data_IF_243309794374
#
_entry.id   IF_243309794374
#
_cell.length_a   1.000
_cell.length_b   1.000
_cell.length_c   1.000
_cell.angle_alpha   90.00
_cell.angle_beta   90.00
_cell.angle_gamma   90.00
#
_symmetry.space_group_name_H-M   'P 1'
#
loop_
_entity.id
_entity.type
_entity.pdbx_description
1 polymer ?
#
# COMPACT_ATOMS: atom_id res chain seq x y z
N UNK A 1 14.34 9.53 -15.19
CA UNK A 1 15.42 9.07 -15.47
C UNK A 1 14.82 7.03 -14.79
N UNK A 2 14.59 6.22 -15.28
CA UNK A 2 14.50 5.48 -14.56
C UNK A 2 15.64 4.52 -14.66
N UNK A 3 16.22 3.85 -13.61
CA UNK A 3 17.45 2.88 -13.60
C UNK A 3 17.11 1.59 -12.72
N UNK A 4 17.19 0.45 -13.65
CA UNK A 4 17.21 -0.73 -12.94
C UNK A 4 18.41 -1.53 -13.35
N UNK A 5 18.61 -2.37 -12.43
CA UNK A 5 19.58 -3.70 -12.74
C UNK A 5 19.31 -4.93 -13.32
N UNK A 6 19.27 -5.15 -14.43
CA UNK A 6 19.06 -6.35 -15.18
C UNK A 6 20.03 -7.66 -14.23
N UNK A 7 18.96 -8.87 -13.93
CA UNK A 7 19.91 -9.96 -13.51
C UNK A 7 19.91 -10.40 -14.28
N UNK A 8 21.45 -10.43 -15.10
CA UNK A 8 21.51 -11.52 -15.99
C UNK A 8 21.99 -12.47 -14.78
N UNK A 9 21.32 -13.68 -15.18
CA UNK A 9 21.40 -14.96 -14.25
C UNK A 9 22.98 -15.24 -14.27
N UNK A 10 24.19 -15.35 -14.92
CA UNK A 10 25.64 -15.43 -15.27
C UNK A 10 26.82 -14.16 -15.04
N UNK A 11 26.28 -12.94 -14.72
CA UNK A 11 27.62 -12.18 -14.54
C UNK A 11 27.84 -11.63 -12.73
N UNK A 12 27.23 -12.13 -11.78
CA UNK A 12 27.71 -12.27 -10.51
C UNK A 12 28.82 -12.89 -9.86
N UNK A 13 29.68 -13.32 -10.70
CA UNK A 13 31.13 -13.17 -10.31
C UNK A 13 32.27 -12.34 -10.19
N UNK A 14 31.52 -11.42 -11.13
CA UNK A 14 32.60 -10.62 -11.78
C UNK A 14 32.52 -9.16 -10.73
N UNK A 15 31.34 -8.62 -10.18
CA UNK A 15 30.75 -7.57 -9.41
C UNK A 15 29.87 -6.30 -10.10
N UNK A 16 30.21 -6.93 -11.72
CA UNK A 16 29.43 -6.18 -12.48
C UNK A 16 27.49 -6.38 -12.70
N UNK A 17 26.98 -5.17 -12.60
CA UNK A 17 25.65 -5.12 -12.74
C UNK A 17 25.13 -3.97 -13.46
N UNK A 18 25.20 -4.18 -14.73
CA UNK A 18 24.52 -3.16 -15.37
C UNK A 18 23.13 -2.74 -15.44
N UNK A 19 22.91 -1.68 -15.84
CA UNK A 19 21.85 -0.39 -15.68
C UNK A 19 21.30 -0.46 -16.87
N UNK A 20 19.60 -0.94 -16.93
CA UNK A 20 18.87 -0.69 -18.13
C UNK A 20 18.66 0.83 -17.71
N UNK A 21 18.75 2.09 -18.76
CA UNK A 21 18.01 3.50 -18.29
C UNK A 21 17.38 3.91 -19.33
N UNK A 22 15.82 4.10 -18.72
CA UNK A 22 14.77 4.10 -19.23
C UNK A 22 14.50 5.89 -19.39
N UNK A 23 14.78 6.99 -20.61
CA UNK A 23 14.33 8.58 -20.41
C UNK A 23 12.65 8.76 -20.84
N UNK A 24 12.55 9.95 -20.88
CA UNK A 24 11.63 11.10 -21.43
C UNK A 24 9.75 10.30 -20.77
N UNK A 25 9.21 10.34 -21.96
CA UNK A 25 7.98 9.82 -21.70
C UNK A 25 8.14 8.47 -21.34
N UNK A 26 8.74 7.76 -21.68
CA UNK A 26 8.39 6.05 -22.38
C UNK A 26 8.94 5.68 -20.84
N UNK A 27 9.74 5.90 -20.17
CA UNK A 27 9.85 5.44 -19.33
C UNK A 27 9.06 5.87 -17.92
N UNK A 28 8.77 7.08 -17.89
CA UNK A 28 7.48 7.85 -17.55
C UNK A 28 6.02 6.76 -17.69
N UNK A 29 5.57 6.33 -18.80
CA UNK A 29 4.69 5.87 -18.74
C UNK A 29 4.48 4.16 -18.27
N UNK A 30 5.36 3.70 -18.38
CA UNK A 30 5.64 2.69 -18.05
C UNK A 30 5.66 2.87 -16.20
N UNK A 31 5.88 3.63 -15.66
CA UNK A 31 6.21 3.73 -14.47
C UNK A 31 4.61 3.96 -13.72
N UNK A 32 4.02 4.83 -14.45
CA UNK A 32 2.49 4.70 -14.14
C UNK A 32 1.26 4.08 -14.85
N UNK A 33 1.70 2.97 -15.47
CA UNK A 33 1.36 1.46 -15.68
C UNK A 33 1.26 0.47 -14.67
N UNK A 34 2.59 0.92 -14.31
CA UNK A 34 2.73 0.32 -12.86
C UNK A 34 2.34 0.36 -12.04
N UNK A 35 2.18 1.39 -11.31
CA UNK A 35 0.79 2.45 -10.37
C UNK A 35 -0.31 1.84 -10.72
N UNK A 36 -0.48 2.09 -12.17
CA UNK A 36 -2.20 2.03 -12.20
C UNK A 36 -2.56 -0.17 -12.01
N UNK A 37 -1.93 -0.56 -12.25
CA UNK A 37 -1.78 -1.79 -12.33
C UNK A 37 -1.47 -2.74 -11.18
N UNK A 38 -1.41 -2.09 -10.21
CA UNK A 38 -1.47 -2.38 -8.71
C UNK A 38 -2.35 -1.68 -7.91
N UNK A 39 -2.69 -0.23 -8.37
CA UNK A 39 -3.85 -0.01 -7.81
C UNK A 39 -5.12 -0.01 -8.22
N UNK A 40 -5.48 -0.62 -9.31
CA UNK A 40 -6.55 -1.20 -9.80
C UNK A 40 -6.85 -2.70 -9.21
N UNK A 41 -5.57 -3.45 -8.82
CA UNK A 41 -5.98 -4.26 -7.91
C UNK A 41 -6.57 -4.38 -6.78
N UNK A 42 -5.96 -2.94 -5.47
CA UNK A 42 -5.75 -2.90 -4.41
C UNK A 42 -7.15 -2.01 -4.54
N UNK A 43 -7.99 -1.20 -5.36
CA UNK A 43 -9.24 -0.46 -5.11
C UNK A 43 -10.48 -2.01 -5.45
N UNK A 44 -10.29 -2.86 -5.92
CA UNK A 44 -11.35 -4.08 -5.98
C UNK A 44 -11.55 -4.17 -4.65
N UNK A 45 -10.75 -4.23 -3.76
CA UNK A 45 -10.94 -4.30 -2.24
C UNK A 45 -11.30 -3.12 -1.28
N UNK A 46 -11.80 -1.99 -1.94
CA UNK A 46 -11.92 -1.05 -1.16
C UNK A 46 -13.28 -0.84 -0.72
N UNK A 47 -13.53 -0.46 0.44
CA UNK A 47 -14.36 -0.50 1.03
C UNK A 47 -15.76 -1.29 1.52
N UNK A 48 -17.20 -0.64 1.50
CA UNK A 48 -18.03 -1.77 2.06
C UNK A 48 -18.57 -3.29 1.04
N UNK A 49 -17.88 -2.43 -0.15
CA UNK A 49 -18.77 -3.23 -1.77
C UNK A 49 -17.38 -3.75 -2.11
N UNK A 50 -16.23 -3.95 -1.26
CA UNK A 50 -15.20 -4.89 -1.75
C UNK A 50 -15.21 -5.88 -1.84
N UNK A 51 -14.56 -6.57 -3.08
CA UNK A 51 -14.63 -7.99 -3.37
C UNK A 51 -13.87 -8.55 -2.92
N UNK A 52 -13.69 -9.77 -3.22
CA UNK A 52 -12.71 -10.96 -2.60
C UNK A 52 -11.83 -11.57 -3.71
N UNK A 53 -10.61 -11.47 -3.64
CA UNK A 53 -9.84 -11.36 -4.68
C UNK A 53 -9.12 -12.90 -4.42
N UNK A 54 -9.22 -13.58 -5.59
CA UNK A 54 -8.33 -14.82 -5.95
C UNK A 54 -6.90 -14.48 -6.11
N UNK A 55 -5.91 -15.26 -5.60
CA UNK A 55 -4.55 -15.15 -5.88
C UNK A 55 -3.86 -16.56 -6.18
N UNK A 56 -3.67 -16.97 -7.19
CA UNK A 56 -2.70 -18.04 -7.13
C UNK A 56 -1.01 -18.01 -6.10
N UNK A 57 -1.34 -19.43 -5.36
CA UNK A 57 -0.54 -19.19 -3.93
C UNK A 57 1.27 -19.79 -5.40
N UNK A 58 2.13 -19.35 -5.23
CA UNK A 58 3.59 -19.51 -5.47
C UNK A 58 4.44 -20.79 -4.96
N UNK A 59 3.54 -21.30 -3.57
CA UNK A 59 4.00 -22.07 -2.92
C UNK A 59 3.55 -23.01 -3.01
N UNK A 60 2.20 -23.64 -3.45
CA UNK A 60 2.16 -24.87 -3.56
C UNK A 60 1.14 -24.92 -4.82
N UNK A 61 1.68 -26.18 -5.98
CA UNK A 61 1.09 -26.25 -6.65
C UNK A 61 -0.81 -26.53 -6.60
N UNK A 62 -1.21 -25.68 -7.67
CA UNK A 62 -3.05 -25.45 -7.29
C UNK A 62 -3.46 -25.15 -6.06
N UNK A 63 -2.50 -23.90 -5.05
CA UNK A 63 -2.77 -23.01 -4.10
C UNK A 63 -3.53 -21.75 -4.74
N UNK A 64 -4.73 -21.38 -3.78
CA UNK A 64 -5.64 -20.19 -4.50
C UNK A 64 -5.41 -19.85 -2.68
N UNK A 65 -5.39 -18.39 -2.46
CA UNK A 65 -5.41 -17.48 -1.62
C UNK A 65 -6.55 -16.79 -2.13
N UNK A 66 -7.66 -16.87 -0.89
CA UNK A 66 -8.83 -16.31 -1.21
C UNK A 66 -8.88 -15.14 -0.29
N UNK A 67 -8.59 -14.04 -0.59
CA UNK A 67 -9.01 -12.53 0.32
C UNK A 67 -9.45 -11.30 0.04
N UNK A 68 -9.91 -10.56 1.11
CA UNK A 68 -10.37 -8.91 0.93
C UNK A 68 -9.04 -8.24 1.24
N UNK A 69 -8.40 -8.29 1.80
CA UNK A 69 -7.17 -7.81 2.43
C UNK A 69 -6.59 -7.10 0.87
N UNK A 70 -6.10 -5.50 1.31
CA UNK A 70 -5.55 -5.00 0.52
C UNK A 70 -4.28 -5.01 0.40
N UNK A 71 -3.71 -5.02 1.59
CA UNK A 71 -2.18 -5.33 1.67
C UNK A 71 -1.64 -6.90 0.73
N UNK A 72 -1.84 -8.06 1.41
CA UNK A 72 -2.46 -9.34 0.73
C UNK A 72 -2.18 -9.02 -0.55
N UNK A 73 -3.07 -8.35 -1.36
CA UNK A 73 -3.22 -8.32 -2.60
C UNK A 73 -2.36 -7.51 -2.96
N UNK A 74 -1.67 -6.00 -2.36
CA UNK A 74 -0.42 -5.08 -2.99
C UNK A 74 0.22 -6.46 -2.67
N UNK A 75 0.75 -7.16 -2.16
CA UNK A 75 2.08 -8.13 -2.34
C UNK A 75 2.37 -8.53 -3.13
N UNK A 76 1.04 -9.33 -3.61
CA UNK A 76 0.82 -10.47 -4.42
C UNK A 76 1.22 -9.82 -6.32
N UNK A 77 1.25 -8.61 -6.32
CA UNK A 77 1.21 -8.00 -7.71
C UNK A 77 2.86 -8.11 -7.95
N UNK A 78 2.76 -8.89 -8.92
CA UNK A 78 4.03 -8.94 -9.86
C UNK A 78 4.10 -8.58 -10.79
N UNK A 79 4.81 -7.47 -11.85
CA UNK A 79 5.11 -7.46 -13.11
C UNK A 79 5.87 -7.62 -14.22
N UNK A 80 5.40 -7.87 -15.18
CA UNK A 80 6.86 -8.66 -15.90
C UNK A 80 7.52 -7.70 -17.08
N UNK A 81 7.11 -6.64 -17.00
CA UNK A 81 8.03 -5.75 -17.26
C UNK A 81 8.82 -5.32 -16.31
N UNK A 82 10.15 -5.37 -15.79
CA UNK A 82 11.28 -4.32 -14.63
C UNK A 82 10.43 -2.92 -14.59
N UNK A 83 10.41 -1.97 -15.24
CA UNK A 83 10.11 -0.34 -15.18
C UNK A 83 8.92 -0.48 -14.72
N UNK A 84 7.77 -1.23 -15.18
CA UNK A 84 6.35 -1.23 -15.00
C UNK A 84 6.65 -1.57 -13.31
N UNK A 85 7.41 -3.07 -12.53
CA UNK A 85 7.36 -3.71 -11.87
C UNK A 85 8.43 -2.85 -10.44
N UNK A 86 9.25 -1.92 -11.00
CA UNK A 86 9.69 -1.04 -9.88
C UNK A 86 8.75 -0.19 -9.36
N UNK A 87 7.94 0.70 -10.43
CA UNK A 87 6.61 1.11 -10.21
C UNK A 87 5.62 0.34 -8.78
N UNK A 88 5.43 -0.69 -9.12
CA UNK A 88 4.73 -1.86 -8.10
C UNK A 88 5.73 -1.97 -6.38
N UNK A 89 6.75 -2.00 -6.74
CA UNK A 89 7.64 -2.27 -5.87
C UNK A 89 7.70 -0.97 -4.47
N UNK A 90 7.77 0.05 -5.33
CA UNK A 90 7.50 1.31 -4.71
C UNK A 90 6.38 1.72 -4.28
N UNK A 91 5.04 1.59 -4.70
CA UNK A 91 4.06 1.05 -3.66
C UNK A 91 3.77 0.22 -2.92
N UNK A 92 4.38 -1.13 -2.95
CA UNK A 92 4.23 -2.09 -2.09
C UNK A 92 5.11 -1.52 -0.67
N UNK A 93 6.39 -0.50 -1.15
CA UNK A 93 6.88 -0.52 0.35
C UNK A 93 6.07 0.68 0.93
N UNK A 94 5.31 1.97 0.16
CA UNK A 94 4.56 2.94 0.49
C UNK A 94 3.49 2.54 1.56
N UNK A 95 2.72 0.69 1.22
CA UNK A 95 1.88 0.14 1.80
C UNK A 95 2.23 -0.23 2.98
N UNK A 96 3.73 -0.94 3.07
CA UNK A 96 4.06 -1.77 4.03
C UNK A 96 4.60 -0.65 5.39
N UNK A 97 5.25 0.13 4.73
CA UNK A 97 5.27 1.78 6.10
C UNK A 97 3.90 2.28 6.90
N UNK A 98 3.01 2.22 5.84
CA UNK A 98 1.34 2.66 6.23
C UNK A 98 0.64 1.49 7.15
N UNK A 99 1.21 0.11 6.85
CA UNK A 99 0.78 -0.78 7.71
C UNK A 99 1.29 -0.61 9.29
N UNK A 100 2.83 -0.55 8.73
CA UNK A 100 3.73 -0.70 10.13
C UNK A 100 3.67 0.65 11.37
N UNK A 101 3.18 1.94 10.88
CA UNK A 101 2.77 2.95 11.39
C UNK A 101 1.88 3.23 11.89
N UNK A 102 0.63 2.78 11.15
CA UNK A 102 -0.94 2.73 11.65
C UNK A 102 -1.79 1.59 11.60
N UNK A 103 -1.08 0.94 10.93
CA UNK A 103 -1.79 -1.02 11.51
C UNK A 103 -3.21 -0.90 10.68
N UNK A 104 -3.28 0.42 9.50
CA UNK A 104 -4.84 0.55 9.11
C UNK A 104 -4.19 1.25 8.10
N UNK A 105 -5.12 1.59 6.51
CA UNK A 105 -5.08 2.40 6.13
C UNK A 105 -4.32 2.03 4.32
N UNK A 106 -3.83 1.25 4.47
CA UNK A 106 -3.10 0.54 3.13
C UNK A 106 -3.81 1.09 1.85
N UNK A 107 -4.92 0.01 1.54
CA UNK A 107 -5.66 0.41 0.46
C UNK A 107 -5.84 1.93 0.11
N UNK A 108 -6.13 2.63 1.18
CA UNK A 108 -6.45 4.17 1.07
C UNK A 108 -4.69 4.55 0.65
N UNK A 109 -3.59 4.65 1.37
CA UNK A 109 -2.13 5.02 1.36
C UNK A 109 -1.99 4.38 -0.60
N UNK A 110 -2.28 3.72 -0.90
CA UNK A 110 -2.53 3.10 -2.70
C UNK A 110 -2.63 4.29 -3.55
N UNK A 111 -4.11 4.29 -2.93
CA UNK A 111 -5.33 4.73 -4.17
C UNK A 111 -4.80 6.19 -4.07
N UNK A 112 -4.96 6.90 -2.91
CA UNK A 112 -4.18 8.51 -2.70
C UNK A 112 -2.86 8.65 -3.74
N UNK A 113 -1.50 7.76 -3.38
CA UNK A 113 -0.63 7.97 -4.60
C UNK A 113 -0.58 7.64 -6.10
N UNK A 114 -1.33 6.93 -6.12
CA UNK A 114 -1.77 6.83 -7.76
C UNK A 114 -2.31 8.10 -8.15
N UNK A 115 -3.43 8.84 -7.18
CA UNK A 115 -4.31 9.85 -7.42
C UNK A 115 -2.97 11.34 -7.83
N UNK A 116 -2.55 11.63 -6.55
CA UNK A 116 -1.55 12.54 -6.61
C UNK A 116 -0.51 12.36 -7.20
N UNK A 117 0.02 10.90 -8.23
CA UNK A 117 0.69 11.02 -9.03
C UNK A 117 0.49 11.15 -10.51
N UNK A 118 -1.03 10.63 -10.82
CA UNK A 118 -1.46 11.01 -11.95
C UNK A 118 -2.45 12.54 -12.05
N UNK A 119 -2.53 13.02 -10.73
CA UNK A 119 -2.75 14.41 -10.91
C UNK A 119 -1.60 15.84 -11.54
N UNK A 120 -0.59 15.20 -10.00
CA UNK A 120 0.61 15.58 -10.31
C UNK A 120 1.81 15.23 -12.16
N UNK A 121 1.62 14.70 -12.30
CA UNK A 121 1.82 14.36 -13.78
C UNK A 121 0.94 15.11 -14.53
N UNK A 122 -0.34 15.39 -14.69
CA UNK A 122 -1.16 15.78 -15.78
C UNK A 122 -0.91 17.66 -15.06
N UNK A 123 -0.84 18.18 -14.64
CA UNK A 123 -0.62 19.55 -13.89
C UNK A 123 1.13 19.82 -14.90
N UNK A 124 1.94 18.84 -14.32
CA UNK A 124 3.43 19.34 -15.17
C UNK A 124 3.21 19.05 -16.56
N UNK A 125 2.26 18.43 -17.40
CA UNK A 125 2.18 18.17 -18.48
C UNK A 125 1.63 19.53 -18.90
N UNK A 126 0.90 20.16 -18.34
CA UNK A 126 0.24 21.58 -18.86
C UNK A 126 1.15 23.16 -18.30
N UNK A 127 2.58 22.53 -18.37
CA UNK A 127 3.03 23.74 -18.37
C UNK A 127 3.22 24.00 -16.87
N UNK A 128 2.43 23.58 -15.74
CA UNK A 128 3.02 23.89 -14.27
C UNK A 128 4.38 23.89 -13.56
N UNK A 129 4.96 24.44 -13.02
CA UNK A 129 6.55 24.57 -12.94
C UNK A 129 6.73 23.58 -12.09
N UNK A 130 7.31 22.03 -11.97
CA UNK A 130 7.29 20.77 -11.43
C UNK A 130 7.76 21.71 -9.86
N UNK A 131 8.81 22.92 -9.23
CA UNK A 131 9.21 22.56 -8.35
C UNK A 131 7.96 23.80 -7.60
N UNK A 132 7.46 24.33 -7.82
CA UNK A 132 5.94 24.73 -7.37
C UNK A 132 5.36 24.02 -6.86
N UNK A 133 4.39 23.22 -7.59
CA UNK A 133 3.77 21.87 -7.84
C UNK A 133 4.07 20.74 -6.43
N UNK A 134 5.22 20.67 -6.56
CA UNK A 134 5.59 19.60 -5.56
C UNK A 134 5.96 20.20 -4.17
N UNK A 135 6.22 21.67 -3.64
CA UNK A 135 6.46 22.31 -2.72
C UNK A 135 5.30 22.79 -2.18
N UNK A 136 3.87 23.00 -2.97
CA UNK A 136 2.40 23.16 -2.72
C UNK A 136 1.85 21.88 -2.37
N UNK A 137 2.37 20.81 -2.96
CA UNK A 137 1.80 18.90 -2.31
C UNK A 137 2.34 19.08 -1.32
N UNK A 138 3.29 19.35 -0.81
CA UNK A 138 4.00 18.77 0.74
C UNK A 138 3.71 20.09 1.85
N UNK A 139 2.74 21.42 1.53
CA UNK A 139 2.71 22.37 2.34
C UNK A 139 1.16 22.16 2.36
N UNK A 140 0.29 21.56 1.47
CA UNK A 140 -1.00 21.43 1.61
C UNK A 140 -1.37 19.88 1.82
N UNK A 141 -0.58 18.80 2.54
CA UNK A 141 -0.43 17.66 3.06
C UNK A 141 -0.07 18.44 4.12
N UNK A 142 0.85 19.07 5.03
CA UNK A 142 1.15 19.43 5.83
C UNK A 142 -0.57 19.99 6.70
N UNK A 143 -0.53 20.92 5.89
CA UNK A 143 -2.43 21.57 6.86
C UNK A 143 -3.61 20.59 6.67
N UNK A 144 -3.54 19.58 5.56
CA UNK A 144 -4.42 18.65 5.57
C UNK A 144 -4.26 17.71 6.83
N UNK A 145 -3.18 17.30 6.98
CA UNK A 145 -2.61 16.50 8.74
C UNK A 145 -2.91 17.10 9.81
N UNK A 146 -3.01 18.73 10.16
CA UNK A 146 -3.57 19.36 10.94
C UNK A 146 -4.63 19.48 11.16
N UNK A 147 -5.29 19.41 9.92
CA UNK A 147 -6.82 19.56 10.09
C UNK A 147 -7.44 17.96 10.59
N UNK A 148 -7.13 16.86 10.20
CA UNK A 148 -7.00 15.61 10.18
C UNK A 148 -6.76 15.22 11.81
N UNK A 149 -5.73 15.57 12.81
CA UNK A 149 -5.42 15.61 13.72
C UNK A 149 -6.56 16.34 15.08
N UNK A 150 -7.13 17.39 14.24
CA UNK A 150 -8.26 18.24 15.52
C UNK A 150 -9.73 17.28 15.32
N UNK A 151 -10.08 16.75 13.80
CA UNK A 151 -10.74 16.01 13.56
C UNK A 151 -10.86 14.50 14.25
N UNK A 152 -9.76 14.54 14.87
CA UNK A 152 -9.41 13.24 15.28
C UNK A 152 -10.09 12.67 16.68
N UNK A 153 -10.67 11.44 16.97
CA UNK A 153 -10.93 11.55 18.29
C UNK A 153 -10.25 10.21 19.16
N UNK A 154 -10.30 10.41 20.35
CA UNK A 154 -9.25 9.58 21.57
C UNK A 154 -10.49 8.39 21.47
N UNK A 155 -10.27 6.73 21.25
CA UNK A 155 -10.72 5.80 20.92
C UNK A 155 -11.27 5.08 22.52
N UNK A 156 -12.46 5.35 23.03
CA UNK A 156 -12.55 5.53 24.50
C UNK A 156 -12.92 3.71 24.35
N UNK A 157 -13.23 3.38 25.99
CA UNK A 157 -13.12 1.55 26.11
C UNK A 157 -14.65 1.39 25.66
N UNK A 158 -15.66 1.89 25.04
CA UNK A 158 -16.76 1.81 24.27
C UNK A 158 -16.62 0.87 23.25
N UNK A 159 -16.10 2.50 22.39
CA UNK A 159 -15.85 2.13 21.07
C UNK A 159 -14.52 0.90 20.74
N UNK A 160 -13.91 0.57 21.77
CA UNK A 160 -12.94 -0.20 21.09
C UNK A 160 -13.15 -1.42 20.54
N UNK A 161 -14.21 -2.10 20.73
CA UNK A 161 -15.24 -3.24 20.49
C UNK A 161 -15.46 -2.44 18.63
N UNK A 162 -15.96 -1.38 18.40
CA UNK A 162 -16.47 -0.90 16.95
C UNK A 162 -15.20 -1.00 16.59
N UNK A 163 -13.80 -0.27 17.10
CA UNK A 163 -12.47 -0.02 16.00
C UNK A 163 -12.05 -1.63 16.12
N UNK A 164 -12.28 -2.71 16.50
CA UNK A 164 -11.56 -4.02 16.13
C UNK A 164 -12.59 -5.00 16.08
N UNK A 165 -14.21 -4.47 15.84
CA UNK A 165 -14.84 -5.18 14.70
C UNK A 165 -14.28 -4.89 13.08
N UNK A 166 -14.58 -3.53 12.87
CA UNK A 166 -14.60 -3.23 11.35
C UNK A 166 -12.96 -3.45 11.17
N UNK A 167 -11.69 -3.31 11.95
CA UNK A 167 -10.48 -3.96 11.49
C UNK A 167 -10.62 -5.52 11.19
N UNK A 168 -11.32 -5.95 12.19
CA UNK A 168 -11.66 -7.94 11.53
C UNK A 168 -12.78 -7.65 10.51
N UNK A 169 -12.98 -7.03 9.37
CA UNK A 169 -13.56 -7.17 8.33
C UNK A 169 -15.03 -7.55 8.80
N UNK A 170 -15.75 -6.32 9.68
CA UNK A 170 -17.03 -6.26 10.62
C UNK A 170 -17.15 -7.72 11.16
N UNK A 171 -16.28 -8.60 11.29
CA UNK A 171 -16.56 -10.20 11.99
C UNK A 171 -16.61 -9.60 13.79
N UNK A 172 -17.99 -9.64 14.21
CA UNK A 172 -18.23 -9.12 15.48
C UNK A 172 -17.91 -9.85 16.82
N UNK A 173 -17.99 -11.46 16.39
CA UNK A 173 -16.90 -12.02 17.29
C UNK A 173 -15.68 -11.73 17.35
N UNK A 174 -14.58 -11.94 16.37
CA UNK A 174 -13.58 -11.64 16.31
C UNK A 174 -13.23 -10.01 17.29
N UNK A 175 -13.78 -8.98 16.85
CA UNK A 175 -13.73 -7.62 17.31
C UNK A 175 -14.27 -7.80 18.99
N UNK A 176 -15.34 -8.84 19.04
CA UNK A 176 -15.22 -8.67 21.10
C UNK A 176 -14.39 -9.26 21.29
N UNK A 177 -13.86 -10.63 21.07
CA UNK A 177 -12.42 -11.00 21.64
C UNK A 177 -11.25 -10.02 21.70
N UNK A 178 -11.26 -9.55 20.92
CA UNK A 178 -9.75 -8.49 20.58
C UNK A 178 -10.08 -7.31 21.58
N UNK A 179 -11.28 -6.80 21.81
CA UNK A 179 -11.65 -5.70 22.22
C UNK A 179 -11.25 -6.39 24.13
N UNK A 180 -11.97 -7.21 24.28
CA UNK A 180 -11.98 -7.96 25.29
C UNK A 180 -10.61 -8.18 26.04
N UNK A 181 -9.74 -8.53 25.35
CA UNK A 181 -8.01 -8.90 25.81
C UNK A 181 -7.55 -7.58 25.88
N UNK A 182 -7.60 -6.72 25.00
CA UNK A 182 -7.13 -5.40 24.99
C UNK A 182 -7.60 -4.51 26.52
N UNK A 183 -9.10 -4.99 26.41
CA UNK A 183 -9.39 -4.45 27.85
C UNK A 183 -8.61 -5.16 28.84
N UNK A 184 -8.22 -6.32 28.91
CA UNK A 184 -7.71 -6.89 30.26
C UNK A 184 -6.16 -6.42 30.64
N UNK A 185 -5.25 -5.96 29.48
CA UNK A 185 -4.12 -6.06 29.42
C UNK A 185 -3.56 -4.40 29.23
N UNK A 186 -4.83 -3.59 29.23
CA UNK A 186 -4.76 -1.83 29.43
C UNK A 186 -3.56 -1.62 28.12
N UNK A 187 -3.59 -0.22 28.16
CA UNK A 187 -2.94 1.05 27.45
C UNK A 187 -1.42 0.24 27.16
N UNK A 188 -0.69 -0.60 27.90
CA UNK A 188 0.54 -0.67 27.72
C UNK A 188 0.98 -2.04 28.02
N UNK A 189 -0.23 -3.14 27.68
CA UNK A 189 -0.12 -4.41 27.43
C UNK A 189 0.25 -4.89 26.12
N UNK A 190 0.99 -5.96 26.15
CA UNK A 190 1.88 -6.53 24.70
C UNK A 190 0.41 -7.87 24.47
N UNK A 191 -0.04 -7.38 23.39
CA UNK A 191 -0.72 -8.70 22.97
C UNK A 191 -0.32 -9.43 21.64
N UNK A 192 -0.02 -10.61 21.34
CA UNK A 192 0.40 -10.92 20.26
C UNK A 192 -0.62 -12.11 19.85
N UNK A 193 0.04 -12.23 18.83
CA UNK A 193 -1.20 -13.67 17.72
C UNK A 193 -0.61 -14.55 17.04
N UNK A 194 -1.04 -15.60 17.49
CA UNK A 194 0.01 -16.79 16.79
C UNK A 194 -0.67 -17.77 16.32
N UNK A 195 -0.73 -18.83 15.54
CA UNK A 195 -1.24 -19.51 15.09
C UNK A 195 -1.17 -21.10 16.06
N UNK A 196 -2.78 -21.34 16.99
CA UNK A 196 -2.48 -22.65 17.39
C UNK A 196 -2.22 -23.86 16.43
N UNK A 197 -1.24 -25.13 17.23
CA UNK A 197 -1.00 -25.97 16.30
C UNK A 197 -2.10 -27.06 16.84
#
# INVERSE_FOLDING_TARGET
IVIFAQNLIDMNEIGYSPKNLHFGNEGRNKLINGIEAISNAVKSTLGPSGQTVLIESPSHTHGITVTKDGVTVAKSVDLLDPVENLAVRMMKEAADRTATSAGDGTTTAIVLTEQLVLEGERLIRHKANKTEVLRELVQNTKDIVSQLEKMSRAVTKGRLRDVATISSNNDTHIGGIISKVYKGVGKNGIVTVDRSQ
#
